data_IF_203808688113
#
_entry.id   IF_203808688113
#
_cell.length_a   1.000
_cell.length_b   1.000
_cell.length_c   1.000
_cell.angle_alpha   90.00
_cell.angle_beta   90.00
_cell.angle_gamma   90.00
#
_symmetry.space_group_name_H-M   'P 1'
#
loop_
_entity.id
_entity.type
_entity.pdbx_description
1 polymer ?
#
# COMPACT_ATOMS: atom_id res chain seq x y z
N UNK A 1 -11.40 15.66 15.07
CA UNK A 1 -10.55 15.29 13.93
C UNK A 1 -11.29 14.87 12.49
N UNK A 2 -11.51 16.10 11.33
CA UNK A 2 -11.95 15.51 10.07
C UNK A 2 -11.36 15.03 9.33
N UNK A 3 -10.88 13.64 9.64
CA UNK A 3 -10.26 12.54 8.80
C UNK A 3 -11.03 12.65 7.07
N UNK A 4 -10.10 12.28 6.62
CA UNK A 4 -10.31 12.25 4.83
C UNK A 4 -10.64 10.62 4.57
N UNK A 5 -10.46 9.75 5.68
CA UNK A 5 -10.99 8.38 5.85
C UNK A 5 -10.85 7.26 4.80
N UNK A 6 -10.79 6.22 4.43
CA UNK A 6 -10.57 5.42 3.74
C UNK A 6 -11.69 4.33 3.58
N UNK A 7 -11.90 4.13 2.61
CA UNK A 7 -13.35 3.57 1.99
C UNK A 7 -12.74 2.42 0.87
N UNK A 8 -12.79 0.74 1.38
CA UNK A 8 -13.17 -0.23 0.10
C UNK A 8 -14.29 -0.51 0.17
N UNK A 9 -14.99 -0.67 -1.78
CA UNK A 9 -16.30 -1.15 -1.76
C UNK A 9 -15.53 -2.51 -2.52
N UNK A 10 -16.89 -3.33 -2.26
CA UNK A 10 -16.69 -5.02 -2.59
C UNK A 10 -18.55 -4.85 -3.13
N UNK A 11 -18.31 -5.74 -4.69
CA UNK A 11 -19.57 -6.03 -4.63
C UNK A 11 -20.45 -7.00 -4.32
N UNK A 12 -21.53 -6.97 -3.70
CA UNK A 12 -22.10 -7.98 -2.90
C UNK A 12 -21.80 -9.63 -3.29
N UNK A 13 -21.72 -9.91 -4.59
CA UNK A 13 -21.31 -11.37 -4.72
C UNK A 13 -19.99 -11.68 -4.52
N UNK A 14 -19.11 -10.97 -4.54
CA UNK A 14 -17.92 -11.43 -3.62
C UNK A 14 -17.49 -11.35 -2.57
N UNK A 15 -17.31 -12.47 -1.65
CA UNK A 15 -17.16 -13.33 -0.52
C UNK A 15 -16.21 -12.61 -0.01
N UNK A 16 -16.71 -11.39 1.23
CA UNK A 16 -15.49 -10.73 1.92
C UNK A 16 -16.39 -10.36 3.42
N UNK A 17 -15.16 -10.12 4.23
CA UNK A 17 -15.14 -9.36 5.20
C UNK A 17 -13.90 -8.43 5.89
N UNK A 18 -14.80 -7.24 6.66
CA UNK A 18 -13.89 -6.42 6.94
C UNK A 18 -12.87 -7.08 8.12
N UNK A 19 -11.49 -6.71 8.39
CA UNK A 19 -10.88 -7.45 9.57
C UNK A 19 -10.06 -6.42 10.15
N UNK A 20 -11.37 -6.24 11.68
CA UNK A 20 -10.71 -4.69 11.86
C UNK A 20 -9.21 -5.15 12.79
N UNK A 21 -8.84 -6.44 13.42
CA UNK A 21 -7.95 -6.83 14.37
C UNK A 21 -6.60 -6.61 13.75
N UNK A 22 -6.38 -6.26 12.49
CA UNK A 22 -5.40 -5.79 11.22
C UNK A 22 -5.36 -4.33 11.47
N UNK A 23 -6.16 -3.44 11.51
CA UNK A 23 -6.67 -2.11 11.67
C UNK A 23 -5.18 -1.51 12.74
N UNK A 24 -4.49 -0.46 12.12
CA UNK A 24 -3.57 0.11 12.76
C UNK A 24 -4.24 1.59 13.43
N UNK A 25 -3.40 2.57 14.19
CA UNK A 25 -3.74 3.92 14.44
C UNK A 25 -3.57 4.67 13.61
N UNK A 26 -3.35 4.42 12.30
CA UNK A 26 -3.40 5.09 11.16
C UNK A 26 -4.90 4.81 10.68
N UNK A 27 -5.32 5.52 9.74
CA UNK A 27 -6.31 5.50 8.44
C UNK A 27 -6.15 4.44 7.51
N UNK A 28 -6.06 3.17 8.04
CA UNK A 28 -6.19 2.03 7.37
C UNK A 28 -7.71 1.35 7.72
N UNK A 29 -7.96 0.40 6.61
CA UNK A 29 -9.05 0.09 6.62
C UNK A 29 -8.65 -1.60 5.93
N UNK A 30 -8.81 -2.47 7.10
CA UNK A 30 -8.76 -4.11 5.93
C UNK A 30 -10.00 -5.32 5.94
N UNK A 31 -9.90 -5.75 4.73
CA UNK A 31 -10.91 -6.90 4.20
C UNK A 31 -9.90 -8.42 3.86
N UNK A 32 -10.58 -9.41 4.02
CA UNK A 32 -10.51 -10.20 4.00
C UNK A 32 -11.37 -10.60 2.19
N UNK A 33 -10.97 -11.18 0.69
CA UNK A 33 -11.49 -11.10 0.10
C UNK A 33 -11.55 -12.67 -0.35
N UNK A 34 -12.34 -13.50 -0.68
CA UNK A 34 -12.16 -14.95 -0.71
C UNK A 34 -11.31 -15.80 0.08
N UNK A 35 -11.12 -15.18 1.48
CA UNK A 35 -10.43 -16.22 2.48
C UNK A 35 -8.89 -16.62 2.03
N UNK A 36 -8.62 -15.68 1.22
CA UNK A 36 -7.05 -16.01 0.41
C UNK A 36 -6.35 -14.59 0.25
N UNK A 37 -7.00 -13.40 0.16
CA UNK A 37 -6.53 -12.02 0.01
C UNK A 37 -7.13 -11.43 0.84
N UNK A 38 -5.66 -10.74 1.52
CA UNK A 38 -6.34 -9.43 2.82
C UNK A 38 -5.65 -8.20 1.74
N UNK A 39 -6.84 -7.23 1.31
CA UNK A 39 -6.71 -5.93 1.03
C UNK A 39 -6.68 -4.81 2.11
N UNK A 40 -5.65 -3.65 2.19
CA UNK A 40 -5.75 -3.02 2.78
C UNK A 40 -5.67 -1.32 2.07
N UNK A 41 -6.83 -0.62 2.75
CA UNK A 41 -6.54 0.55 2.20
C UNK A 41 -6.26 1.53 3.15
N UNK A 42 -4.63 2.70 2.79
CA UNK A 42 -4.20 3.10 3.84
C UNK A 42 -4.24 4.71 3.71
N UNK A 43 -4.49 5.47 4.28
CA UNK A 43 -4.45 7.19 3.85
C UNK A 43 -3.11 7.11 5.28
N UNK A 44 -1.97 7.84 4.56
CA UNK A 44 -0.93 8.46 6.08
C UNK A 44 -1.08 10.03 5.37
N UNK A 45 -1.29 10.80 6.44
CA UNK A 45 -1.52 12.45 6.36
C UNK A 45 0.14 12.80 6.16
N UNK A 46 0.35 14.11 5.20
CA UNK A 46 1.45 14.62 4.82
C UNK A 46 1.61 15.70 6.09
N UNK A 47 2.67 16.21 6.99
CA UNK A 47 3.76 15.16 7.00
C UNK A 47 3.87 13.98 7.57
N UNK A 48 4.63 12.86 7.17
CA UNK A 48 4.14 11.71 7.84
C UNK A 48 5.33 11.65 8.48
N UNK A 49 4.83 11.10 10.02
CA UNK A 49 5.74 10.49 10.78
C UNK A 49 6.63 9.58 11.28
N UNK A 50 7.96 9.11 11.15
CA UNK A 50 8.39 7.95 11.08
C UNK A 50 8.04 6.86 12.04
N UNK A 51 7.73 7.17 13.51
CA UNK A 51 6.57 7.01 14.30
C UNK A 51 5.42 6.19 13.57
N UNK A 52 4.83 6.78 12.83
CA UNK A 52 3.53 6.36 12.26
C UNK A 52 3.77 5.21 11.21
N UNK A 53 4.67 5.54 10.25
CA UNK A 53 5.35 4.66 9.22
C UNK A 53 5.34 3.06 10.30
N UNK A 54 6.56 3.47 10.48
CA UNK A 54 7.44 2.09 11.36
C UNK A 54 6.09 1.63 12.12
N UNK A 55 5.06 1.70 12.49
CA UNK A 55 3.94 0.74 13.43
C UNK A 55 2.78 0.33 12.70
N UNK A 56 2.48 1.06 11.41
CA UNK A 56 1.76 0.59 10.62
C UNK A 56 2.58 -0.84 9.76
N UNK A 57 4.07 -0.17 9.34
CA UNK A 57 4.59 -1.66 8.60
C UNK A 57 4.77 -2.73 10.01
N UNK A 58 5.31 -2.68 10.75
CA UNK A 58 5.12 -3.77 11.79
C UNK A 58 3.88 -4.16 11.82
N UNK A 59 2.86 -3.87 12.25
CA UNK A 59 1.48 -4.48 11.95
C UNK A 59 1.35 -5.40 10.86
N UNK A 60 1.63 -4.52 9.43
CA UNK A 60 1.27 -5.82 8.38
C UNK A 60 2.34 -6.77 8.23
N UNK A 61 3.46 -6.47 8.71
CA UNK A 61 4.55 -7.63 8.74
C UNK A 61 3.97 -8.39 9.64
N UNK A 62 3.60 -8.59 11.03
CA UNK A 62 2.54 -9.44 11.67
C UNK A 62 1.12 -10.38 10.75
N UNK A 63 0.94 -9.41 10.05
CA UNK A 63 0.13 -10.26 8.87
C UNK A 63 0.27 -11.19 7.62
N UNK A 64 1.43 -10.25 7.36
CA UNK A 64 2.55 -11.18 6.13
C UNK A 64 3.24 -12.51 6.68
N UNK A 65 3.28 -12.61 8.09
CA UNK A 65 3.98 -14.05 8.91
C UNK A 65 2.64 -15.46 8.09
N UNK A 66 1.64 -14.80 7.94
CA UNK A 66 0.32 -15.67 7.56
C UNK A 66 0.37 -16.30 6.21
N UNK A 67 0.03 -17.29 5.63
CA UNK A 67 -0.12 -17.62 4.29
C UNK A 67 -1.12 -16.46 3.65
N UNK A 68 -1.06 -15.52 3.73
CA UNK A 68 -2.16 -14.55 2.96
C UNK A 68 -1.71 -14.04 1.90
N UNK A 69 -2.18 -13.50 0.71
CA UNK A 69 -1.86 -13.17 -0.43
C UNK A 69 -2.16 -11.47 0.30
N UNK A 70 -1.43 -10.93 0.07
CA UNK A 70 -1.37 -9.56 0.70
C UNK A 70 -1.59 -8.24 0.07
N UNK A 71 -2.34 -7.01 -0.57
CA UNK A 71 -2.04 -5.97 -1.17
C UNK A 71 -2.26 -4.91 -0.41
N UNK A 72 -1.85 -4.24 -0.41
CA UNK A 72 -2.32 -2.69 0.00
C UNK A 72 -2.15 -1.82 -1.23
N UNK A 73 -2.99 -0.68 -0.85
CA UNK A 73 -2.72 0.66 -1.90
C UNK A 73 -3.62 2.00 -0.77
N UNK A 74 -2.99 2.64 -1.74
CA UNK A 74 -3.54 4.30 -1.17
C UNK A 74 -2.25 5.30 -0.80
N UNK A 75 -2.51 6.08 0.04
CA UNK A 75 -2.07 7.63 -0.21
C UNK A 75 -0.54 7.88 1.19
N UNK A 76 -0.06 7.27 0.97
CA UNK A 76 1.40 7.40 1.70
C UNK A 76 2.11 8.85 1.28
N UNK A 77 2.31 9.75 1.11
CA UNK A 77 2.28 10.93 0.84
C UNK A 77 4.14 10.79 0.85
N UNK A 78 4.77 9.76 0.54
CA UNK A 78 6.16 9.55 0.71
C UNK A 78 6.56 10.36 -0.41
N UNK A 79 6.30 11.22 -1.51
CA UNK A 79 6.61 12.02 -2.74
C UNK A 79 7.65 12.27 -2.81
N UNK A 80 8.68 12.02 -1.99
CA UNK A 80 10.56 12.10 -1.81
C UNK A 80 11.17 10.76 -3.08
N UNK A 81 10.18 9.48 -2.41
CA UNK A 81 10.50 8.48 -3.20
C UNK A 81 10.30 8.25 -4.55
N UNK A 82 11.54 8.26 -5.84
CA UNK A 82 11.28 8.33 -6.89
C UNK A 82 10.93 6.76 -7.54
N UNK A 83 10.22 6.50 -8.12
CA UNK A 83 9.85 5.41 -8.90
C UNK A 83 10.04 5.30 -10.61
N UNK A 84 11.21 4.22 -10.81
CA UNK A 84 11.15 4.01 -12.26
C UNK A 84 10.50 2.56 -12.66
N UNK A 85 10.13 2.08 -13.71
CA UNK A 85 9.92 1.21 -14.45
C UNK A 85 10.60 0.14 -14.64
N UNK A 86 11.24 -1.16 -13.96
CA UNK A 86 12.37 -2.23 -14.41
C UNK A 86 11.57 -2.75 -15.69
N UNK A 87 12.59 -3.92 -16.32
CA UNK A 87 12.17 -4.67 -17.45
C UNK A 87 10.67 -5.71 -17.27
N UNK A 88 10.70 -5.60 -15.89
CA UNK A 88 9.55 -7.04 -15.75
C UNK A 88 8.02 -6.22 -15.05
N UNK A 89 7.89 -4.72 -15.78
CA UNK A 89 7.00 -3.92 -15.27
C UNK A 89 6.08 -3.53 -13.62
N UNK A 90 8.03 -3.86 -12.95
CA UNK A 90 7.99 -3.45 -11.22
C UNK A 90 8.43 -2.00 -11.32
N UNK A 91 7.71 -1.42 -10.48
CA UNK A 91 8.20 -0.55 -10.18
C UNK A 91 9.90 0.00 -9.05
N UNK A 92 11.30 -0.03 -9.56
CA UNK A 92 11.99 0.05 -8.60
C UNK A 92 12.50 2.01 -8.25
N UNK A 93 12.58 1.99 -6.49
CA UNK A 93 12.17 2.74 -5.99
C UNK A 93 13.74 3.27 -6.10
N UNK A 94 13.99 4.41 -5.85
CA UNK A 94 15.47 5.53 -5.84
C UNK A 94 15.11 6.52 -4.73
N UNK A 95 16.20 7.32 -4.79
CA UNK A 95 15.72 8.61 -3.56
C UNK A 95 15.59 8.53 -2.34
N UNK A 96 15.16 7.33 -2.18
CA UNK A 96 14.74 6.85 -0.48
C UNK A 96 16.32 7.32 0.48
N UNK A 97 17.29 7.68 1.18
CA UNK A 97 17.97 7.69 1.32
C UNK A 97 17.82 8.48 3.26
N UNK A 98 16.21 8.36 3.06
CA UNK A 98 15.74 9.42 4.66
C UNK A 98 15.52 8.07 5.41
N UNK A 99 14.86 7.74 6.76
CA UNK A 99 14.65 7.08 7.85
C UNK A 99 12.84 6.77 6.95
N UNK A 100 12.15 7.00 6.79
CA UNK A 100 10.94 6.63 6.25
C UNK A 100 11.00 6.18 4.62
N UNK A 101 12.13 6.81 3.67
CA UNK A 101 12.15 5.98 2.82
C UNK A 101 13.01 4.28 2.76
N UNK A 102 13.84 4.38 4.02
CA UNK A 102 14.76 2.82 4.06
C UNK A 102 13.91 2.13 4.67
N UNK A 103 13.05 2.59 5.94
CA UNK A 103 12.03 1.88 6.07
C UNK A 103 11.14 1.18 5.69
N UNK A 104 10.83 1.60 4.63
CA UNK A 104 9.39 1.30 3.46
C UNK A 104 10.15 0.19 2.72
N UNK A 105 10.92 0.80 1.87
CA UNK A 105 12.04 0.23 1.03
C UNK A 105 12.85 -1.55 1.75
N UNK A 106 12.74 -1.65 3.04
CA UNK A 106 13.41 -2.36 3.87
C UNK A 106 12.36 -3.26 4.27
N UNK A 107 11.28 -3.38 4.40
CA UNK A 107 9.82 -3.37 4.52
C UNK A 107 9.66 -4.53 3.46
N UNK A 108 9.50 -3.81 2.50
CA UNK A 108 9.00 -4.23 0.76
C UNK A 108 10.38 -5.45 0.40
N UNK A 109 11.50 -5.30 0.37
CA UNK A 109 12.03 -6.29 0.29
C UNK A 109 12.32 -7.44 1.35
N UNK A 110 12.02 -7.35 2.81
CA UNK A 110 11.98 -8.90 3.20
C UNK A 110 10.62 -9.41 3.80
N UNK A 111 9.13 -8.61 2.84
CA UNK A 111 8.38 -9.17 3.01
C UNK A 111 7.36 -9.45 1.52
N UNK A 112 8.60 -9.22 0.45
CA UNK A 112 8.95 -9.54 -0.90
C UNK A 112 7.26 -8.69 -1.77
N UNK A 113 7.28 -7.69 -1.20
CA UNK A 113 6.32 -6.80 -1.85
C UNK A 113 7.12 -6.16 -3.10
N UNK A 114 6.13 -5.99 -4.04
CA UNK A 114 6.53 -4.83 -5.29
C UNK A 114 5.82 -3.85 -5.59
N UNK A 115 6.02 -2.87 -6.15
CA UNK A 115 5.06 -1.84 -6.35
C UNK A 115 4.29 -1.57 -7.15
N UNK A 116 3.00 -1.42 -7.74
CA UNK A 116 2.69 -2.23 -9.26
C UNK A 116 2.06 -0.77 -9.93
N UNK A 117 1.84 0.35 -9.20
CA UNK A 117 1.45 1.92 -9.97
C UNK A 117 2.65 2.74 -10.14
N UNK A 118 2.48 2.61 -11.71
CA UNK A 118 3.38 3.61 -12.55
C UNK A 118 2.45 4.92 -13.22
N UNK A 119 1.65 5.33 -12.24
CA UNK A 119 0.66 6.47 -12.85
C UNK A 119 1.14 7.58 -11.60
N UNK A 120 2.02 8.53 -12.22
CA UNK A 120 2.17 9.63 -11.04
C UNK A 120 1.29 10.39 -10.83
N UNK A 121 1.19 11.55 -10.16
CA UNK A 121 0.42 12.59 -10.12
C UNK A 121 0.99 13.63 -10.85
N UNK A 122 0.33 14.93 -11.26
CA UNK A 122 0.34 16.41 -12.36
C UNK A 122 2.34 16.77 -11.66
N UNK A 123 2.87 16.50 -10.94
CA UNK A 123 4.09 17.54 -9.96
C UNK A 123 5.21 15.50 -10.11
N UNK A 124 4.96 14.67 -10.86
CA UNK A 124 5.46 13.61 -11.48
C UNK A 124 5.64 13.19 -10.69
N UNK A 125 5.16 12.94 -8.96
CA UNK A 125 5.12 12.36 -7.95
C UNK A 125 4.83 10.90 -7.60
N UNK A 126 4.82 9.97 -7.11
CA UNK A 126 4.03 8.73 -6.69
C UNK A 126 3.71 8.73 -5.16
N UNK A 127 2.77 8.97 -4.92
CA UNK A 127 2.53 9.49 -3.61
C UNK A 127 1.45 8.21 -3.31
N UNK A 128 0.36 7.68 -4.27
CA UNK A 128 -0.40 6.80 -4.08
C UNK A 128 0.47 5.06 -4.28
N UNK A 129 0.75 4.55 -3.57
CA UNK A 129 1.22 2.82 -3.76
C UNK A 129 0.43 2.08 -4.06
N UNK A 130 0.53 1.14 -4.63
CA UNK A 130 -0.53 0.05 -4.63
C UNK A 130 1.06 -1.15 -4.46
N UNK A 131 0.63 -1.89 -3.37
CA UNK A 131 1.77 -3.13 -2.98
C UNK A 131 1.55 -3.73 -2.89
N UNK A 132 2.07 -5.28 -3.07
CA UNK A 132 1.29 -6.55 -3.37
C UNK A 132 2.51 -7.91 -3.12
N UNK A 133 2.28 -8.47 -2.14
CA UNK A 133 3.44 -9.46 -1.90
C UNK A 133 3.19 -11.21 -3.25
N UNK A 134 2.04 -10.82 -3.75
CA UNK A 134 1.80 -11.61 -4.95
C UNK A 134 1.49 -10.97 -6.18
N UNK A 135 2.26 -12.03 -7.60
CA UNK A 135 1.95 -11.53 -8.77
C UNK A 135 0.63 -11.20 -9.16
N UNK A 136 0.13 -10.74 -10.25
CA UNK A 136 -0.78 -10.39 -11.50
C UNK A 136 -1.54 -9.48 -10.85
N UNK A 137 -0.70 -8.20 -10.33
CA UNK A 137 -1.83 -7.17 -9.96
C UNK A 137 -1.67 -6.10 -11.04
N UNK A 138 -2.65 -5.59 -12.06
CA UNK A 138 -2.43 -4.68 -12.83
C UNK A 138 -3.08 -3.46 -12.21
N UNK A 139 -2.34 -2.04 -12.74
CA UNK A 139 -2.97 -0.92 -12.60
C UNK A 139 -3.04 -0.15 -13.54
N UNK A 140 -4.52 0.38 -13.84
CA UNK A 140 -4.63 0.90 -15.72
C UNK A 140 -5.30 1.91 -14.63
N UNK A 141 -5.01 3.03 -16.01
CA UNK A 141 -5.54 4.80 -15.45
C UNK A 141 -7.40 4.91 -15.62
N UNK A 142 -8.16 5.25 -14.52
CA UNK A 142 -9.76 5.38 -14.87
C UNK A 142 -9.98 5.39 -16.28
N UNK A 143 -11.17 4.82 -17.09
CA UNK A 143 -11.71 4.69 -18.15
C UNK A 143 -12.31 6.45 -18.29
N UNK A 144 -11.63 7.03 -18.96
CA UNK A 144 -12.49 8.88 -19.34
C UNK A 144 -14.20 7.95 -19.23
N UNK A 145 -15.17 8.45 -18.09
CA UNK A 145 -16.28 8.41 -18.17
C UNK A 145 -17.14 9.26 -18.99
#
# INVERSE_FOLDING_TARGET
MDGGGVLIAVLRNIPSARVERWESNCEDLWVSVQTKIAICAVYLPSPVKSDTLTYFLDKVDNITNQPNNVLIMGNFNLGFINWSRDHIAQMVPSNYNSTLGCGLVDFMYLNNFSQFNNIPNSDARYLDLIMSNFPGVDVSEPLEL
#
